data_IF_167070592160
#
_entry.id   IF_167070592160
#
_cell.length_a   1.000
_cell.length_b   1.000
_cell.length_c   1.000
_cell.angle_alpha   90.00
_cell.angle_beta   90.00
_cell.angle_gamma   90.00
#
_symmetry.space_group_name_H-M   'P 1'
#
loop_
_entity.id
_entity.type
_entity.pdbx_description
1 polymer ?
#
# COMPACT_ATOMS: atom_id res chain seq x y z
N UNK A 1 -0.78 -11.12 9.23
CA UNK A 1 -0.71 -12.33 8.48
C UNK A 1 -2.85 -12.95 8.00
N UNK A 2 -3.04 -13.22 6.59
CA UNK A 2 -4.11 -13.24 6.59
C UNK A 2 -4.39 -15.01 5.51
N UNK A 3 -5.70 -15.26 5.00
CA UNK A 3 -6.24 -16.25 5.16
C UNK A 3 -5.47 -17.43 5.69
N UNK A 4 -5.94 -17.47 7.09
CA UNK A 4 -5.93 -18.49 8.21
C UNK A 4 -7.25 -19.25 8.30
N UNK A 5 -7.94 -19.11 7.67
CA UNK A 5 -9.13 -20.22 7.30
C UNK A 5 -10.28 -19.98 8.45
N UNK A 6 -10.06 -20.57 9.48
CA UNK A 6 -10.38 -20.94 10.82
C UNK A 6 -10.57 -20.32 11.75
N UNK A 7 -9.29 -19.42 11.89
CA UNK A 7 -9.23 -18.61 13.17
C UNK A 7 -10.03 -17.78 13.78
N UNK A 8 -11.37 -17.23 13.17
CA UNK A 8 -12.61 -16.92 13.91
C UNK A 8 -13.27 -18.00 14.86
N UNK A 9 -12.75 -19.14 14.13
CA UNK A 9 -13.62 -20.52 15.06
C UNK A 9 -12.90 -20.85 16.52
N UNK A 10 -11.49 -20.96 15.95
CA UNK A 10 -10.36 -21.23 16.80
C UNK A 10 -10.12 -20.88 17.78
N UNK A 11 -10.27 -18.65 17.81
CA UNK A 11 -9.93 -17.59 18.79
C UNK A 11 -11.00 -17.19 19.88
N UNK A 12 -10.67 -17.08 20.69
CA UNK A 12 -11.92 -16.72 22.00
C UNK A 12 -11.36 -14.94 21.73
N UNK A 13 -12.19 -14.51 22.56
CA UNK A 13 -12.19 -13.20 23.09
C UNK A 13 -11.51 -13.95 24.61
N UNK A 14 -9.56 -12.51 25.00
CA UNK A 14 -9.33 -12.95 26.26
C UNK A 14 -7.72 -13.91 25.43
N UNK A 15 -8.21 -15.02 24.71
CA UNK A 15 -6.94 -15.88 24.15
C UNK A 15 -5.33 -15.07 24.27
N UNK A 16 -4.71 -15.57 24.15
CA UNK A 16 -3.42 -14.73 23.92
C UNK A 16 -2.92 -15.47 22.39
N UNK A 17 -2.65 -14.14 21.74
CA UNK A 17 -1.84 -14.38 19.99
C UNK A 17 -0.48 -14.38 20.10
N UNK A 18 0.47 -15.19 19.96
CA UNK A 18 1.37 -14.58 19.03
C UNK A 18 1.43 -14.90 17.77
N UNK A 19 1.96 -14.03 16.83
CA UNK A 19 1.80 -13.64 15.43
C UNK A 19 2.84 -13.42 14.40
N UNK A 20 3.29 -13.93 13.79
CA UNK A 20 4.91 -13.52 13.08
C UNK A 20 4.05 -12.97 11.53
N UNK A 21 4.41 -11.84 11.60
CA UNK A 21 4.37 -11.30 10.12
C UNK A 21 5.34 -11.97 8.91
N UNK A 22 6.20 -12.01 9.43
CA UNK A 22 7.76 -12.58 9.30
C UNK A 22 7.54 -13.90 8.58
N UNK A 23 7.09 -15.01 9.25
CA UNK A 23 6.74 -16.47 8.99
C UNK A 23 5.58 -17.08 8.63
N UNK A 24 4.70 -16.29 8.89
CA UNK A 24 3.05 -16.01 8.32
C UNK A 24 2.66 -17.12 9.67
N UNK A 25 3.30 -17.29 10.34
CA UNK A 25 2.91 -18.19 11.91
C UNK A 25 2.00 -17.26 12.89
N UNK A 26 0.54 -18.25 13.31
CA UNK A 26 -0.12 -17.57 14.58
C UNK A 26 0.03 -18.80 15.14
N UNK A 27 0.37 -18.92 16.50
CA UNK A 27 0.07 -19.71 17.66
C UNK A 27 -0.83 -18.89 18.67
N UNK A 28 -2.16 -19.58 18.86
CA UNK A 28 -2.79 -19.51 19.85
C UNK A 28 -2.49 -20.14 21.83
N UNK A 29 -2.69 -19.57 22.50
CA UNK A 29 -2.62 -19.17 23.87
C UNK A 29 -1.34 -19.81 24.28
N UNK A 30 0.41 -19.36 23.79
CA UNK A 30 1.35 -19.95 23.42
C UNK A 30 2.06 -20.07 24.95
N UNK A 31 2.79 -20.90 24.73
CA UNK A 31 3.59 -21.58 25.96
C UNK A 31 4.49 -20.42 26.45
N UNK A 32 4.77 -20.21 27.76
CA UNK A 32 5.98 -19.32 28.04
C UNK A 32 7.17 -19.35 27.09
N UNK A 33 7.56 -20.39 26.53
CA UNK A 33 9.35 -20.60 26.01
C UNK A 33 8.50 -20.00 24.48
N UNK A 34 7.30 -20.17 23.77
CA UNK A 34 6.72 -19.67 22.70
C UNK A 34 6.84 -18.04 22.55
N UNK A 35 6.60 -18.06 23.95
CA UNK A 35 6.31 -16.24 24.54
C UNK A 35 7.68 -15.50 24.09
N UNK A 36 8.68 -16.40 24.92
CA UNK A 36 9.89 -15.96 25.31
C UNK A 36 10.29 -15.53 23.49
N UNK A 37 10.69 -17.12 22.51
CA UNK A 37 10.91 -17.00 21.57
C UNK A 37 10.30 -16.00 20.26
N UNK A 38 9.13 -15.45 20.30
CA UNK A 38 8.47 -14.62 19.40
C UNK A 38 9.11 -13.20 20.19
N UNK A 39 8.77 -13.27 21.24
CA UNK A 39 9.86 -12.09 22.11
C UNK A 39 11.34 -11.59 21.72
N UNK A 40 11.98 -12.75 21.69
CA UNK A 40 13.25 -12.51 21.29
C UNK A 40 13.58 -12.45 19.41
N UNK A 41 12.76 -12.90 18.64
CA UNK A 41 12.57 -12.50 16.80
C UNK A 41 11.79 -11.07 16.92
N UNK A 42 10.53 -10.47 17.84
CA UNK A 42 10.50 -9.31 17.83
C UNK A 42 11.63 -8.06 18.06
N UNK A 43 12.36 -8.61 19.07
CA UNK A 43 13.50 -7.90 19.54
C UNK A 43 15.05 -7.92 18.00
N UNK A 44 14.78 -8.93 17.50
CA UNK A 44 16.00 -8.91 16.40
C UNK A 44 15.30 -8.15 15.29
N UNK A 45 13.86 -8.15 15.34
CA UNK A 45 13.51 -7.73 14.05
C UNK A 45 13.96 -6.15 14.23
N UNK A 46 13.39 -5.56 15.46
CA UNK A 46 13.79 -3.96 15.92
C UNK A 46 14.82 -3.79 15.67
N UNK A 47 16.39 -4.11 16.30
CA UNK A 47 17.03 -4.29 15.66
C UNK A 47 17.75 -4.16 14.56
N UNK A 48 17.23 -5.06 13.95
CA UNK A 48 17.91 -5.24 12.09
C UNK A 48 16.84 -3.73 11.66
N UNK A 49 15.67 -3.71 12.05
CA UNK A 49 15.27 -2.24 11.56
C UNK A 49 15.81 -1.28 11.31
N UNK A 50 16.25 -0.82 12.66
CA UNK A 50 17.36 0.13 12.90
C UNK A 50 19.21 0.23 12.43
N UNK A 51 19.10 -1.02 11.93
CA UNK A 51 20.14 -0.98 11.17
C UNK A 51 19.45 -0.20 9.45
N UNK A 52 18.52 -1.00 9.74
CA UNK A 52 18.11 -0.10 8.42
C UNK A 52 17.40 1.01 7.33
N UNK A 53 17.34 1.65 9.63
CA UNK A 53 16.98 2.89 8.89
C UNK A 53 18.18 4.11 8.84
N UNK A 54 19.31 3.41 8.51
CA UNK A 54 20.78 4.35 8.59
C UNK A 54 20.62 4.14 6.99
N UNK A 55 20.21 3.79 6.17
CA UNK A 55 20.05 3.20 4.75
C UNK A 55 19.38 3.97 4.10
N UNK A 56 18.50 4.87 4.88
CA UNK A 56 17.27 5.97 4.33
C UNK A 56 17.97 6.64 3.44
N UNK A 57 19.14 7.87 3.67
CA UNK A 57 19.91 8.39 3.13
C UNK A 57 20.96 8.11 2.37
N UNK A 58 21.59 6.68 2.40
CA UNK A 58 22.17 5.91 1.32
C UNK A 58 22.15 6.13 0.06
N UNK A 59 22.92 6.12 -1.01
CA UNK A 59 22.83 6.00 -2.18
C UNK A 59 22.63 4.35 -2.50
N UNK A 60 21.26 3.92 -3.84
CA UNK A 60 20.90 2.74 -4.34
C UNK A 60 21.78 2.55 -5.12
N UNK A 61 23.32 2.20 -4.32
CA UNK A 61 24.19 1.47 -5.90
C UNK A 61 24.33 0.03 -5.26
N UNK A 62 24.79 -0.67 -6.62
CA UNK A 62 25.59 -2.23 -6.16
C UNK A 62 26.58 -2.43 -6.16
N UNK A 63 27.18 -2.94 -5.28
CA UNK A 63 28.70 -3.38 -4.91
C UNK A 63 29.70 -3.08 -6.24
N UNK A 64 29.19 -3.53 -7.54
CA UNK A 64 29.67 -3.14 -8.79
C UNK A 64 29.60 -1.18 -9.46
N UNK A 65 28.88 -0.51 -8.33
CA UNK A 65 28.72 0.61 -8.48
C UNK A 65 27.32 1.10 -9.67
N UNK A 66 26.75 0.32 -9.89
CA UNK A 66 25.43 0.60 -10.69
C UNK A 66 24.35 1.09 -9.63
N UNK A 67 23.72 2.30 -10.05
CA UNK A 67 22.84 3.16 -9.48
C UNK A 67 21.22 2.00 -10.26
N UNK A 68 20.34 2.24 -9.30
CA UNK A 68 19.15 2.10 -9.68
C UNK A 68 17.84 2.71 -8.65
N UNK A 69 17.06 3.44 -9.33
CA UNK A 69 15.58 4.00 -8.73
C UNK A 69 14.76 3.28 -7.66
N UNK A 70 15.20 3.26 -6.02
CA UNK A 70 13.75 3.19 -5.51
C UNK A 70 12.96 3.56 -4.99
N UNK A 71 11.70 3.68 -5.59
CA UNK A 71 10.55 4.04 -5.89
C UNK A 71 9.63 3.86 -4.90
N UNK A 72 8.78 4.80 -4.47
CA UNK A 72 7.27 4.03 -3.63
C UNK A 72 6.09 4.03 -4.65
N UNK A 73 4.99 3.13 -4.15
CA UNK A 73 3.87 3.26 -4.55
C UNK A 73 3.12 3.91 -3.37
N UNK A 74 2.05 4.56 -3.76
CA UNK A 74 1.43 5.28 -2.63
C UNK A 74 -0.24 5.84 -3.09
N UNK A 75 -1.36 5.18 -2.62
CA UNK A 75 -2.15 5.78 -2.90
C UNK A 75 -3.13 7.26 -2.55
N UNK A 76 -2.77 7.81 -1.22
CA UNK A 76 -3.48 9.08 -1.04
C UNK A 76 -1.78 10.09 -0.55
N UNK A 77 -2.50 11.20 -0.44
CA UNK A 77 -1.14 11.97 -0.16
C UNK A 77 -0.80 12.15 1.18
N UNK A 78 -1.34 11.42 1.84
CA UNK A 78 -0.47 11.17 3.23
C UNK A 78 -0.19 10.09 3.34
N UNK A 79 0.56 9.27 2.06
CA UNK A 79 1.62 8.39 2.09
C UNK A 79 2.96 8.72 1.87
N UNK A 80 3.16 10.10 1.32
CA UNK A 80 4.20 10.63 1.04
C UNK A 80 5.20 10.82 2.62
N UNK A 81 4.73 11.07 3.78
CA UNK A 81 4.97 10.59 5.04
C UNK A 81 6.00 9.55 5.14
N UNK A 82 5.31 8.77 4.63
CA UNK A 82 6.08 7.31 4.73
C UNK A 82 7.15 7.10 3.64
N UNK A 83 6.91 7.89 2.36
CA UNK A 83 7.55 7.64 1.29
C UNK A 83 8.73 8.40 1.62
N UNK A 84 8.59 9.72 1.98
CA UNK A 84 10.30 10.26 2.62
C UNK A 84 11.24 9.68 3.69
N UNK A 85 10.04 8.94 4.35
CA UNK A 85 10.50 8.60 5.62
C UNK A 85 11.47 7.22 5.85
N UNK A 86 11.34 6.47 4.77
CA UNK A 86 11.77 5.51 4.26
C UNK A 86 12.85 5.86 2.58
N UNK A 87 13.27 7.13 2.80
CA UNK A 87 14.07 7.39 1.63
C UNK A 87 14.02 6.84 0.80
N UNK A 88 12.67 6.95 0.22
CA UNK A 88 12.28 6.71 -1.42
C UNK A 88 12.62 7.95 -2.59
N UNK A 89 13.25 7.46 -3.84
CA UNK A 89 13.96 8.41 -4.59
C UNK A 89 12.68 9.02 -5.37
N UNK A 90 11.85 8.36 -5.43
CA UNK A 90 10.56 8.76 -6.57
C UNK A 90 9.25 8.63 -5.96
N UNK A 91 8.13 8.84 -6.55
CA UNK A 91 7.31 7.79 -6.42
C UNK A 91 6.52 7.05 -8.35
N UNK A 92 6.73 5.94 -8.23
CA UNK A 92 6.72 5.29 -9.02
C UNK A 92 5.20 5.07 -9.60
N UNK A 93 4.34 4.83 -8.42
CA UNK A 93 2.88 4.44 -8.94
C UNK A 93 2.49 5.62 -8.10
N UNK A 94 1.77 6.47 -8.33
CA UNK A 94 0.26 6.91 -7.79
C UNK A 94 -0.71 6.05 -7.83
N UNK A 95 -1.75 5.49 -7.34
CA UNK A 95 -2.60 5.15 -7.90
C UNK A 95 -4.05 5.98 -7.38
N UNK A 96 -4.48 6.73 -8.02
CA UNK A 96 -5.27 7.71 -8.10
C UNK A 96 -6.78 7.01 -7.42
N UNK A 97 -6.77 5.79 -7.94
CA UNK A 97 -8.41 4.85 -7.57
C UNK A 97 -9.12 5.46 -6.54
N UNK A 98 -8.13 5.98 -5.06
CA UNK A 98 -8.27 5.99 -3.60
C UNK A 98 -9.13 7.31 -3.71
N UNK A 99 -8.86 8.58 -4.84
CA UNK A 99 -9.40 9.07 -4.58
C UNK A 99 -11.07 9.33 -4.92
N UNK A 100 -11.19 8.69 -5.61
CA UNK A 100 -12.65 8.08 -6.10
C UNK A 100 -13.39 7.24 -5.20
N UNK A 101 -12.93 6.64 -4.61
CA UNK A 101 -13.58 5.49 -3.60
C UNK A 101 -13.50 5.79 -2.40
N UNK A 102 -12.66 7.22 -2.03
CA UNK A 102 -13.06 7.68 -0.72
C UNK A 102 -13.71 8.61 -0.56
N UNK A 103 -14.22 9.13 -2.15
CA UNK A 103 -15.52 10.45 -2.16
C UNK A 103 -16.55 9.31 -1.96
N UNK A 104 -17.76 10.47 -1.94
CA UNK A 104 -19.45 10.16 -1.94
C UNK A 104 -20.03 10.49 -3.01
N UNK A 105 -19.12 10.96 -3.84
CA UNK A 105 -19.20 11.29 -5.51
C UNK A 105 -17.91 11.33 -6.43
N UNK A 106 -18.52 11.70 -7.65
CA UNK A 106 -16.95 11.76 -8.27
C UNK A 106 -16.18 13.51 -8.14
N UNK A 107 -14.81 12.63 -7.82
CA UNK A 107 -13.87 13.85 -7.39
C UNK A 107 -13.75 14.84 -8.26
N UNK A 108 -14.09 16.24 -8.17
CA UNK A 108 -14.17 17.67 -8.62
C UNK A 108 -12.40 17.54 -9.55
N UNK A 109 -12.33 18.52 -10.39
CA UNK A 109 -11.16 18.72 -11.24
C UNK A 109 -9.95 19.15 -10.12
N UNK A 110 -10.82 19.91 -9.21
CA UNK A 110 -10.41 20.82 -7.80
C UNK A 110 -9.63 19.89 -6.90
N UNK A 111 -10.56 18.87 -6.68
CA UNK A 111 -10.17 18.00 -5.72
C UNK A 111 -9.21 17.30 -5.99
N UNK A 112 -9.40 16.69 -7.49
CA UNK A 112 -7.96 16.22 -7.92
C UNK A 112 -6.80 16.63 -7.95
N UNK A 113 -7.15 18.15 -8.71
CA UNK A 113 -5.81 18.95 -8.56
C UNK A 113 -4.95 19.13 -7.36
N UNK A 114 -6.04 19.30 -6.07
CA UNK A 114 -5.19 19.98 -4.95
C UNK A 114 -4.63 18.79 -4.48
N UNK A 115 -4.85 17.42 -4.30
CA UNK A 115 -4.64 16.03 -3.99
C UNK A 115 -2.79 15.83 -4.84
N UNK A 116 -3.47 15.51 -6.12
CA UNK A 116 -2.16 15.89 -7.13
C UNK A 116 -0.89 16.70 -6.30
N UNK A 117 -1.12 18.33 -6.50
CA UNK A 117 -0.08 19.32 -5.89
C UNK A 117 0.02 18.83 -4.68
N UNK A 118 -0.37 18.31 -3.63
CA UNK A 118 0.19 18.01 -2.16
C UNK A 118 1.14 17.12 -2.27
N UNK A 119 0.77 16.36 -3.11
CA UNK A 119 1.66 14.78 -3.53
C UNK A 119 3.58 15.53 -4.47
N UNK A 120 3.37 16.44 -5.19
CA UNK A 120 4.41 17.03 -5.88
C UNK A 120 5.27 18.03 -5.00
N UNK A 121 4.62 18.69 -4.23
CA UNK A 121 4.86 19.66 -3.73
C UNK A 121 5.77 18.80 -2.33
N UNK A 122 4.82 18.02 -1.79
CA UNK A 122 5.66 16.66 -0.48
C UNK A 122 6.79 15.73 -1.20
N UNK A 123 6.82 15.51 -2.30
CA UNK A 123 8.17 15.33 -3.19
C UNK A 123 9.11 15.84 -3.29
N UNK A 124 8.92 17.42 -3.15
CA UNK A 124 10.36 18.42 -3.17
C UNK A 124 11.17 17.66 -4.56
N UNK A 125 10.29 17.96 -5.38
CA UNK A 125 11.22 17.65 -6.60
C UNK A 125 11.30 16.71 -7.51
N UNK A 126 11.33 15.57 -6.52
CA UNK A 126 11.66 13.95 -6.49
C UNK A 126 10.51 13.33 -8.03
N UNK A 127 10.60 12.88 -8.82
CA UNK A 127 9.51 12.12 -9.73
C UNK A 127 8.17 11.70 -9.24
N UNK A 128 7.27 11.80 -9.85
CA UNK A 128 6.10 11.22 -9.41
C UNK A 128 5.26 10.84 -10.63
N UNK A 129 5.32 9.57 -10.63
CA UNK A 129 4.50 8.84 -12.04
C UNK A 129 2.77 8.86 -11.31
N UNK A 130 2.08 9.61 -11.74
CA UNK A 130 0.74 9.75 -11.88
C UNK A 130 -0.09 8.52 -12.35
N UNK A 131 -0.87 7.46 -12.60
CA UNK A 131 -1.10 6.98 -12.64
C UNK A 131 -2.96 7.42 -12.83
N UNK A 132 -3.39 7.33 -13.80
CA UNK A 132 -4.99 7.89 -14.13
C UNK A 132 -5.85 6.63 -13.79
N UNK A 133 -7.57 7.13 -13.07
CA UNK A 133 -7.80 6.25 -12.72
C UNK A 133 -8.28 4.77 -13.23
N UNK A 134 -7.75 3.75 -12.26
CA UNK A 134 -8.23 2.35 -12.61
C UNK A 134 -9.59 1.64 -11.94
N UNK A 135 -10.14 2.05 -11.80
CA UNK A 135 -11.86 1.65 -11.31
C UNK A 135 -12.38 0.69 -12.48
N UNK A 136 -12.86 0.07 -11.65
CA UNK A 136 -13.86 -1.04 -12.61
C UNK A 136 -12.71 -2.34 -12.23
N UNK A 137 -13.44 -3.91 -12.39
CA UNK A 137 -12.69 -5.04 -11.87
C UNK A 137 -13.92 -5.36 -10.76
N UNK A 138 -12.71 -5.68 -9.83
CA UNK A 138 -12.76 -5.40 -8.32
C UNK A 138 -13.22 -4.45 -7.34
N UNK A 139 -13.09 -3.20 -8.16
CA UNK A 139 -12.87 -1.65 -7.82
C UNK A 139 -14.34 -1.03 -7.72
N UNK A 140 -15.48 -1.23 -7.13
CA UNK A 140 -16.51 -0.69 -7.05
C UNK A 140 -16.23 0.49 -6.48
N UNK A 141 -17.72 1.58 -6.93
CA UNK A 141 -17.71 3.04 -6.67
C UNK A 141 -19.21 2.96 -6.30
N UNK A 142 -20.05 2.87 -5.19
CA UNK A 142 -21.61 3.49 -4.95
C UNK A 142 -22.01 3.89 -5.67
N UNK A 143 -21.65 5.44 -6.16
CA UNK A 143 -21.85 6.14 -6.84
C UNK A 143 -21.87 6.03 -8.78
N UNK A 144 -21.66 5.28 -9.29
CA UNK A 144 -21.45 5.14 -10.25
C UNK A 144 -21.68 3.64 -10.73
N UNK A 145 -22.68 3.47 -11.83
CA UNK A 145 -23.58 2.19 -12.01
C UNK A 145 -22.61 1.86 -13.12
N UNK A 146 -21.73 0.79 -12.78
CA UNK A 146 -21.14 0.17 -13.64
C UNK A 146 -21.86 -1.14 -14.16
N UNK A 147 -21.58 -1.45 -15.60
CA UNK A 147 -22.47 -2.67 -15.64
C UNK A 147 -21.93 -4.09 -15.62
N UNK A 148 -23.00 -5.24 -14.66
CA UNK A 148 -22.34 -6.14 -14.04
C UNK A 148 -22.42 -6.98 -15.63
N UNK A 149 -20.80 -7.38 -15.31
CA UNK A 149 -19.61 -8.25 -16.48
C UNK A 149 -19.80 -10.01 -15.79
N UNK A 150 -19.93 -10.95 -16.77
CA UNK A 150 -19.10 -11.93 -16.31
C UNK A 150 -17.53 -12.36 -16.05
N UNK A 151 -16.90 -11.35 -16.24
CA UNK A 151 -15.51 -11.16 -16.13
C UNK A 151 -15.30 -9.77 -16.09
N UNK A 152 -15.45 -8.87 -14.75
CA UNK A 152 -15.25 -7.63 -14.57
C UNK A 152 -13.34 -7.32 -14.73
N UNK A 153 -12.48 -8.20 -14.80
CA UNK A 153 -11.29 -8.28 -15.16
C UNK A 153 -10.84 -7.96 -16.83
N UNK A 154 -11.72 -8.84 -17.58
CA UNK A 154 -11.44 -8.62 -19.01
C UNK A 154 -12.37 -7.74 -19.32
N UNK A 155 -13.17 -6.80 -18.67
CA UNK A 155 -14.36 -5.68 -19.20
C UNK A 155 -14.35 -4.38 -18.96
N UNK A 156 -15.00 -3.53 -18.45
CA UNK A 156 -15.02 -2.01 -18.83
C UNK A 156 -14.36 -1.50 -17.39
N UNK A 157 -13.53 -1.43 -17.66
CA UNK A 157 -12.09 -0.79 -16.52
C UNK A 157 -11.20 -0.18 -16.63
N UNK A 158 -10.92 1.02 -15.84
CA UNK A 158 -9.30 1.91 -16.22
C UNK A 158 -9.43 2.86 -17.36
N UNK A 159 -8.57 3.13 -18.44
CA UNK A 159 -8.50 3.18 -19.14
C UNK A 159 -10.15 3.35 -20.40
N UNK A 160 -10.45 2.28 -20.38
CA UNK A 160 -11.74 1.87 -21.06
C UNK A 160 -12.79 3.09 -20.92
N UNK A 161 -12.89 2.79 -19.19
CA UNK A 161 -14.34 3.78 -19.33
C UNK A 161 -13.70 4.93 -19.43
N UNK A 162 -12.09 5.78 -19.32
CA UNK A 162 -11.80 7.41 -19.46
C UNK A 162 -12.53 7.07 -21.16
N UNK A 163 -12.08 6.67 -21.93
CA UNK A 163 -11.69 6.54 -23.39
C UNK A 163 -13.38 6.49 -23.95
N UNK A 164 -14.40 5.68 -23.14
CA UNK A 164 -15.82 5.93 -23.84
C UNK A 164 -16.97 6.67 -23.16
N UNK A 165 -16.39 7.75 -21.86
CA UNK A 165 -17.45 8.25 -21.60
C UNK A 165 -16.92 9.72 -21.64
N UNK A 166 -15.83 9.99 -22.85
CA UNK A 166 -15.99 10.60 -23.50
C UNK A 166 -16.16 10.71 -24.74
N UNK A 167 -17.16 10.47 -25.43
CA UNK A 167 -18.09 10.67 -26.31
C UNK A 167 -19.22 11.57 -26.53
#
# INVERSE_FOLDING_TARGET
VLGTNNITELVKDGDILAVSGITGEVVINPTEEQIAEFKAAGEAYAKQKAEWAQLKDAPTVTADGKHFELAANIGTPKDVEGVNDNGAEAVGLYRTEFLYMDSQDFPTEEDQYEAYKAVLEGMNGKPVVVRTMDIGGDKELPYFDLPKEMNPFLGYRALRISISETG
#
